data_IF_850567500298
#
_entry.id   IF_850567500298
#
_cell.length_a   1.000
_cell.length_b   1.000
_cell.length_c   1.000
_cell.angle_alpha   90.00
_cell.angle_beta   90.00
_cell.angle_gamma   90.00
#
_symmetry.space_group_name_H-M   'P 1'
#
loop_
_entity.id
_entity.type
_entity.pdbx_description
1 polymer ?
#
# COMPACT_ATOMS: atom_id res chain seq x y z
N UNK A 1 1.19 -1.66 23.79
CA UNK A 1 0.63 -1.81 22.35
C UNK A 1 -0.76 -1.24 21.80
N UNK A 2 -1.69 -0.57 22.90
CA UNK A 2 -3.30 -0.29 22.89
C UNK A 2 -2.83 1.55 22.46
N UNK A 3 -2.07 2.07 23.38
CA UNK A 3 -2.06 3.49 23.03
C UNK A 3 -0.88 3.75 22.54
N UNK A 4 0.11 2.97 22.22
CA UNK A 4 0.80 3.48 20.60
C UNK A 4 -0.23 3.15 19.33
N UNK A 5 -0.93 2.48 19.63
CA UNK A 5 -1.59 1.99 18.11
C UNK A 5 -2.77 3.22 17.85
N UNK A 6 -3.29 3.98 19.31
CA UNK A 6 -4.26 5.22 19.04
C UNK A 6 -3.24 6.34 18.79
N UNK A 7 -2.00 6.28 19.29
CA UNK A 7 -1.15 7.43 18.61
C UNK A 7 -0.66 7.60 17.38
N UNK A 8 -0.54 6.44 16.92
CA UNK A 8 -0.33 6.03 15.10
C UNK A 8 -1.74 6.72 14.35
N UNK A 9 -2.92 6.02 15.04
CA UNK A 9 -4.05 6.60 14.16
C UNK A 9 -4.28 8.13 14.28
N UNK A 10 -4.17 8.90 15.71
CA UNK A 10 -3.95 9.87 15.83
C UNK A 10 -3.06 10.71 14.58
N UNK A 11 -1.78 10.31 14.48
CA UNK A 11 -0.96 10.79 13.72
C UNK A 11 -1.14 10.97 12.25
N UNK A 12 -1.90 9.95 11.63
CA UNK A 12 -2.34 9.74 10.06
C UNK A 12 -3.51 10.61 10.13
N UNK A 13 -4.40 10.61 10.99
CA UNK A 13 -5.60 11.64 11.11
C UNK A 13 -5.26 13.01 11.11
N UNK A 14 -4.05 13.52 12.04
CA UNK A 14 -3.88 14.75 11.99
C UNK A 14 -3.02 14.97 10.39
N UNK A 15 -1.58 14.24 10.11
CA UNK A 15 -1.55 14.63 8.41
C UNK A 15 -2.02 14.91 7.79
N UNK A 16 -3.47 13.34 7.42
CA UNK A 16 -3.85 13.72 6.70
C UNK A 16 -5.08 14.95 6.54
N UNK A 17 -5.92 15.50 8.02
CA UNK A 17 -6.14 16.65 7.91
C UNK A 17 -5.49 17.98 7.25
N UNK A 18 -4.28 17.95 7.82
CA UNK A 18 -3.07 18.69 7.73
C UNK A 18 -2.92 19.13 6.10
N UNK A 19 -2.53 18.25 5.34
CA UNK A 19 -2.77 18.12 4.20
C UNK A 19 -3.87 18.67 3.51
N UNK A 20 -4.93 18.31 3.84
CA UNK A 20 -5.92 18.74 3.26
C UNK A 20 -6.57 20.10 3.32
N UNK A 21 -6.11 20.52 5.09
CA UNK A 21 -6.43 22.08 5.06
C UNK A 21 -5.53 22.94 4.33
N UNK A 22 -4.42 22.38 4.25
CA UNK A 22 -2.73 23.10 3.72
C UNK A 22 -3.22 24.17 2.62
N UNK A 23 -4.13 23.71 1.14
CA UNK A 23 -3.92 24.98 0.47
C UNK A 23 -4.95 26.02 0.88
N UNK A 24 -6.15 25.85 2.25
CA UNK A 24 -6.61 26.94 2.59
C UNK A 24 -6.01 28.06 3.30
N UNK A 25 -5.43 27.65 3.96
CA UNK A 25 -4.10 27.83 4.68
C UNK A 25 -3.20 29.10 4.42
N UNK A 26 -2.56 27.88 3.59
CA UNK A 26 -1.21 28.64 2.01
C UNK A 26 -2.15 29.72 1.53
N UNK A 27 -3.44 29.91 1.20
CA UNK A 27 -3.94 30.75 0.51
C UNK A 27 -4.55 32.63 1.05
N UNK A 28 -4.82 31.65 2.80
CA UNK A 28 -4.87 32.98 3.28
C UNK A 28 -3.92 33.70 4.05
N UNK A 29 -2.86 32.84 3.96
CA UNK A 29 -1.44 33.43 4.61
C UNK A 29 -0.53 34.25 3.26
N UNK A 30 -0.34 33.63 2.16
CA UNK A 30 0.54 34.02 1.34
C UNK A 30 -0.13 34.36 -0.08
N UNK A 31 -1.38 34.24 -0.29
CA UNK A 31 -2.51 34.59 -1.38
C UNK A 31 -2.40 33.70 -2.59
N UNK A 32 -1.79 32.52 -2.12
CA UNK A 32 -1.63 31.03 -2.94
C UNK A 32 -1.51 30.24 -2.77
N UNK A 33 -2.66 29.44 -3.65
CA UNK A 33 -3.26 28.11 -3.32
C UNK A 33 -1.72 27.11 -3.66
N UNK A 34 -1.50 26.69 -2.37
CA UNK A 34 -0.46 25.53 -2.33
C UNK A 34 -0.73 24.35 -1.99
N UNK A 35 -0.99 23.15 -3.33
CA UNK A 35 -1.63 22.12 -2.96
C UNK A 35 -0.63 21.06 -2.71
N UNK A 36 -0.57 20.21 -2.00
CA UNK A 36 0.15 19.01 -1.27
C UNK A 36 -0.03 17.70 -1.74
N UNK A 37 0.30 17.18 -2.39
CA UNK A 37 0.24 16.12 -3.49
C UNK A 37 0.62 14.48 -3.28
N UNK A 38 0.13 13.89 -3.28
CA UNK A 38 0.78 12.24 -3.17
C UNK A 38 2.28 12.23 -2.40
N UNK A 39 3.05 12.61 -2.81
CA UNK A 39 4.29 12.35 -2.74
C UNK A 39 4.89 13.05 -1.25
N UNK A 40 3.84 14.32 -0.46
CA UNK A 40 3.25 14.37 1.12
C UNK A 40 2.97 13.20 2.01
N UNK A 41 1.67 12.79 1.16
CA UNK A 41 1.06 11.67 1.93
C UNK A 41 1.88 10.17 2.25
N UNK A 42 2.87 10.23 0.91
CA UNK A 42 3.59 8.81 0.81
C UNK A 42 4.46 8.99 2.05
N UNK A 43 5.40 10.29 1.83
CA UNK A 43 6.25 10.30 2.79
C UNK A 43 5.82 10.54 4.54
N UNK A 44 4.79 10.94 5.01
CA UNK A 44 4.32 10.62 6.10
C UNK A 44 3.43 9.96 6.48
N UNK A 45 2.49 9.22 5.98
CA UNK A 45 1.16 8.50 6.02
C UNK A 45 1.88 7.09 5.86
N UNK A 46 2.62 6.93 5.36
CA UNK A 46 3.45 5.47 4.25
C UNK A 46 4.41 4.92 5.89
N UNK A 47 5.00 5.56 6.56
CA UNK A 47 5.61 4.74 7.78
C UNK A 47 4.77 4.95 9.25
N UNK A 48 3.99 5.74 8.64
CA UNK A 48 3.05 5.24 10.23
C UNK A 48 2.19 4.27 9.92
N UNK A 49 1.54 4.11 8.33
CA UNK A 49 0.47 3.01 8.13
C UNK A 49 1.62 1.62 8.48
N UNK A 50 2.66 1.61 7.86
CA UNK A 50 3.69 0.53 7.65
C UNK A 50 4.12 -0.15 9.28
N UNK A 51 4.31 1.09 10.55
CA UNK A 51 4.00 0.63 11.97
C UNK A 51 2.95 0.50 12.67
N UNK A 52 1.56 0.80 11.93
CA UNK A 52 0.44 -0.08 12.57
C UNK A 52 -0.23 -1.22 11.78
N UNK A 53 0.24 -1.47 10.50
CA UNK A 53 0.31 -2.77 9.98
C UNK A 53 1.28 -4.04 10.83
N UNK A 54 2.82 -3.46 11.02
CA UNK A 54 3.61 -4.57 12.03
C UNK A 54 3.24 -4.82 13.26
N UNK A 55 2.50 -3.49 13.76
CA UNK A 55 1.87 -4.02 15.56
C UNK A 55 0.89 -4.65 15.26
N UNK A 56 -0.11 -4.93 14.10
CA UNK A 56 -1.33 -5.21 14.05
C UNK A 56 -0.70 -7.16 13.73
N UNK A 57 0.15 -7.53 13.35
CA UNK A 57 0.43 -8.82 13.41
C UNK A 57 1.61 -8.70 15.04
N UNK A 58 2.53 -7.96 15.38
CA UNK A 58 3.01 -8.25 16.83
C UNK A 58 1.80 -8.21 18.06
N UNK A 59 0.75 -7.39 18.44
CA UNK A 59 0.22 -7.08 19.41
C UNK A 59 -0.36 -8.63 19.55
N UNK A 60 -0.78 -9.52 19.10
CA UNK A 60 -1.78 -10.47 19.18
C UNK A 60 -0.45 -11.53 20.12
N UNK A 61 0.66 -11.49 20.02
CA UNK A 61 1.37 -12.69 20.29
C UNK A 61 1.98 -12.18 21.43
N UNK A 62 1.91 -10.51 22.15
CA UNK A 62 2.65 -9.79 23.28
C UNK A 62 1.13 -9.73 24.03
N UNK A 63 0.17 -9.57 23.51
CA UNK A 63 -1.13 -9.76 24.67
C UNK A 63 -1.36 -10.77 25.87
N UNK A 64 -0.64 -12.01 25.45
CA UNK A 64 -0.71 -13.04 26.52
C UNK A 64 0.36 -12.97 27.70
N UNK A 65 -0.23 -12.28 29.01
CA UNK A 65 0.49 -11.83 30.10
C UNK A 65 1.37 -11.99 31.01
N UNK A 66 2.18 -12.84 30.46
CA UNK A 66 3.34 -13.43 31.02
C UNK A 66 4.09 -14.38 29.68
N UNK A 67 3.93 -14.14 28.67
CA UNK A 67 5.50 -14.57 27.81
C UNK A 67 6.60 -13.95 27.95
N UNK A 68 7.55 -14.81 28.61
CA UNK A 68 9.28 -14.60 28.62
C UNK A 68 9.47 -14.55 26.58
N UNK A 69 10.66 -13.52 26.90
CA UNK A 69 11.45 -13.50 25.76
C UNK A 69 11.45 -14.79 24.66
N UNK A 70 11.90 -15.87 25.42
CA UNK A 70 12.36 -16.69 24.67
C UNK A 70 10.99 -17.90 24.56
N UNK A 71 9.85 -17.53 24.94
CA UNK A 71 8.47 -17.82 24.14
C UNK A 71 8.08 -16.97 23.18
N UNK A 72 8.35 -15.69 23.32
CA UNK A 72 8.05 -15.10 22.02
C UNK A 72 8.92 -15.28 20.93
N UNK A 73 10.21 -15.79 20.99
CA UNK A 73 10.58 -15.92 20.00
C UNK A 73 10.49 -17.01 19.30
N UNK A 74 9.96 -18.47 20.34
CA UNK A 74 9.56 -19.35 19.53
C UNK A 74 8.58 -19.24 18.95
N UNK A 75 7.79 -18.39 18.92
CA UNK A 75 6.39 -18.16 18.33
C UNK A 75 6.81 -17.08 16.97
N UNK A 76 7.74 -16.28 16.70
CA UNK A 76 8.12 -15.28 15.81
C UNK A 76 9.16 -16.20 14.70
N UNK A 77 9.99 -16.98 15.25
CA UNK A 77 11.52 -17.39 14.25
C UNK A 77 10.47 -17.88 12.90
N UNK A 78 9.06 -19.02 12.81
CA UNK A 78 8.99 -19.38 11.95
C UNK A 78 8.71 -18.26 10.90
N UNK A 79 7.35 -17.38 11.18
CA UNK A 79 7.16 -15.95 10.29
C UNK A 79 8.03 -15.59 10.10
N UNK A 80 9.08 -15.15 10.78
CA UNK A 80 10.06 -14.93 10.65
C UNK A 80 11.14 -15.13 9.13
N UNK A 81 11.39 -16.53 9.45
CA UNK A 81 12.14 -17.74 8.47
C UNK A 81 11.17 -17.28 7.17
N UNK A 82 9.93 -17.44 7.07
CA UNK A 82 9.31 -17.44 6.04
C UNK A 82 9.29 -16.33 5.15
N UNK A 83 9.32 -14.94 5.99
CA UNK A 83 9.48 -13.62 5.49
C UNK A 83 10.57 -13.54 4.92
N UNK A 84 11.68 -14.27 5.58
CA UNK A 84 13.35 -14.27 4.66
C UNK A 84 13.22 -14.40 3.32
N UNK A 85 12.43 -15.87 3.30
CA UNK A 85 12.61 -16.48 2.22
C UNK A 85 11.34 -15.75 1.11
N UNK A 86 10.25 -15.07 1.54
CA UNK A 86 9.72 -14.15 0.79
C UNK A 86 10.50 -13.13 0.24
N UNK A 87 11.34 -12.43 1.22
CA UNK A 87 11.85 -11.41 1.15
C UNK A 87 12.71 -11.88 -0.45
N UNK A 88 13.15 -12.82 -0.58
CA UNK A 88 14.37 -13.30 -1.44
C UNK A 88 13.69 -13.29 -2.82
N UNK A 89 12.97 -14.19 -2.47
CA UNK A 89 12.09 -14.38 -3.88
C UNK A 89 11.37 -13.02 -4.43
N UNK A 90 10.56 -12.26 -4.16
CA UNK A 90 10.01 -10.91 -4.09
C UNK A 90 11.41 -9.94 -4.71
N UNK A 91 12.38 -10.32 -4.51
CA UNK A 91 13.92 -9.68 -5.03
C UNK A 91 13.95 -10.30 -5.89
N UNK A 92 14.01 -11.35 -6.87
CA UNK A 92 13.92 -12.25 -7.45
C UNK A 92 12.92 -11.72 -8.67
N UNK A 93 11.90 -11.57 -8.38
CA UNK A 93 10.02 -11.07 -9.11
C UNK A 93 10.60 -9.33 -9.34
N UNK A 94 11.88 -8.73 -8.68
CA UNK A 94 12.06 -7.06 -9.63
C UNK A 94 11.50 -6.35 -8.71
N UNK A 95 11.60 -6.93 -7.11
CA UNK A 95 11.35 -5.89 -6.07
C UNK A 95 12.44 -5.66 -5.30
N UNK A 96 12.81 -4.16 -6.33
CA UNK A 96 14.69 -4.26 -5.76
C UNK A 96 14.84 -3.09 -4.67
N UNK A 97 13.89 -2.02 -4.56
CA UNK A 97 14.06 -1.39 -3.71
C UNK A 97 13.45 -1.48 -2.08
N UNK A 98 14.00 -0.63 -1.85
CA UNK A 98 14.29 -0.97 -0.29
C UNK A 98 13.07 -0.81 0.37
N UNK A 99 12.08 0.40 -0.15
CA UNK A 99 10.49 0.61 -0.02
C UNK A 99 9.68 -0.49 -0.02
N UNK A 100 9.70 -1.67 -1.10
CA UNK A 100 9.11 -2.39 -1.64
C UNK A 100 9.79 -3.28 -0.83
N UNK A 101 10.76 -3.77 -0.80
CA UNK A 101 11.06 -4.76 0.37
C UNK A 101 10.74 -4.76 1.62
N UNK A 102 10.77 -3.62 2.22
CA UNK A 102 10.14 -2.99 4.03
C UNK A 102 8.83 -3.53 3.94
N UNK A 103 7.65 -2.72 2.38
CA UNK A 103 6.12 -3.43 2.34
C UNK A 103 5.92 -4.46 2.38
N UNK A 104 6.86 -4.81 1.85
CA UNK A 104 6.27 -6.44 1.46
C UNK A 104 6.44 -7.43 2.70
N UNK A 105 7.70 -7.08 3.29
CA UNK A 105 8.33 -7.51 4.43
C UNK A 105 7.29 -7.45 5.77
N UNK A 106 6.58 -6.68 5.84
CA UNK A 106 5.83 -6.14 6.87
C UNK A 106 4.80 -6.48 6.61
N UNK A 107 3.66 -7.21 5.41
CA UNK A 107 2.83 -7.89 5.05
C UNK A 107 3.03 -9.09 5.19
N UNK A 108 4.15 -9.65 4.61
CA UNK A 108 4.18 -11.19 4.82
C UNK A 108 4.58 -11.46 6.57
N UNK A 109 5.43 -10.76 7.05
CA UNK A 109 5.59 -11.61 8.37
C UNK A 109 4.10 -11.09 9.17
N UNK A 110 3.42 -10.13 9.00
CA UNK A 110 1.89 -10.25 9.72
C UNK A 110 0.72 -11.40 9.20
N UNK A 111 1.15 -11.07 7.96
CA UNK A 111 0.18 -12.28 7.62
C UNK A 111 0.78 -13.82 7.82
N UNK A 112 2.00 -13.96 8.02
CA UNK A 112 2.70 -15.68 8.15
C UNK A 112 2.52 -15.73 9.68
N UNK A 113 2.35 -14.95 10.91
CA UNK A 113 2.20 -14.37 12.15
C UNK A 113 1.07 -14.54 12.33
N UNK A 114 0.01 -13.96 11.70
CA UNK A 114 -1.63 -14.49 11.42
C UNK A 114 -2.15 -15.72 11.44
N UNK A 115 -1.83 -16.09 9.96
CA UNK A 115 -1.73 -17.38 10.10
C UNK A 115 -1.27 -19.07 10.70
N UNK A 116 -0.16 -18.34 11.39
CA UNK A 116 0.87 -19.37 12.49
C UNK A 116 -0.43 -19.64 13.49
N UNK A 117 -1.47 -18.48 14.02
CA UNK A 117 -2.48 -18.27 14.99
C UNK A 117 -3.26 -19.20 14.59
N UNK A 118 -4.30 -19.32 13.92
CA UNK A 118 -4.96 -20.17 12.46
C UNK A 118 -4.67 -21.59 12.65
N UNK A 119 -3.34 -21.84 12.73
CA UNK A 119 -2.66 -23.12 12.34
C UNK A 119 -2.77 -23.91 13.45
N UNK A 120 -1.79 -22.80 15.11
CA UNK A 120 -2.10 -23.36 16.13
C UNK A 120 -3.57 -23.96 16.82
N UNK A 121 -4.68 -22.89 16.48
CA UNK A 121 -5.86 -22.91 17.04
C UNK A 121 -6.25 -24.29 16.43
N UNK A 122 -6.36 -24.49 15.06
CA UNK A 122 -6.76 -25.64 14.28
C UNK A 122 -6.10 -26.95 15.04
N UNK A 123 -4.78 -27.23 15.30
CA UNK A 123 -4.39 -27.85 15.64
C UNK A 123 -4.58 -28.68 16.93
N UNK A 124 -4.98 -27.77 17.79
CA UNK A 124 -4.92 -27.85 19.32
C UNK A 124 -6.51 -28.52 19.62
N UNK A 125 -7.25 -27.85 18.38
CA UNK A 125 -8.97 -28.64 18.15
C UNK A 125 -8.48 -29.68 17.31
N UNK A 126 -8.18 -29.88 16.24
CA UNK A 126 -7.73 -31.58 16.00
C UNK A 126 -7.26 -32.40 16.78
N UNK A 127 -6.33 -32.31 18.28
CA UNK A 127 -5.81 -33.08 19.08
C UNK A 127 -7.28 -33.59 19.91
N UNK A 128 -8.62 -32.93 19.73
CA UNK A 128 -9.98 -32.93 20.85
C UNK A 128 -10.33 -34.29 19.70
N UNK A 129 -9.80 -34.62 18.54
CA UNK A 129 -11.00 -35.69 17.57
C UNK A 129 -11.66 -34.80 16.79
N UNK A 130 -11.55 -33.37 16.40
CA UNK A 130 -12.07 -32.77 15.30
C UNK A 130 -11.08 -32.99 14.26
N UNK A 131 -11.81 -32.93 12.98
CA UNK A 131 -11.22 -32.74 11.65
C UNK A 131 -11.12 -31.25 10.78
N UNK A 132 -10.06 -30.92 10.44
CA UNK A 132 -9.61 -29.38 10.06
C UNK A 132 -10.70 -28.71 9.51
N UNK A 133 -12.11 -29.01 8.36
CA UNK A 133 -12.88 -28.26 8.01
C UNK A 133 -13.94 -27.51 9.13
N UNK A 134 -14.49 -29.11 10.24
CA UNK A 134 -14.86 -28.25 11.25
C UNK A 134 -14.24 -27.70 12.23
N UNK A 135 -12.92 -27.97 13.17
CA UNK A 135 -11.87 -26.88 13.58
C UNK A 135 -11.73 -25.81 13.20
N UNK A 136 -11.71 -25.83 11.77
CA UNK A 136 -11.84 -23.71 11.59
C UNK A 136 -13.33 -23.37 11.50
N UNK A 137 -14.33 -24.07 11.51
CA UNK A 137 -15.64 -23.54 11.74
C UNK A 137 -15.81 -23.53 13.09
N UNK A 138 -15.70 -24.27 13.71
CA UNK A 138 -15.60 -23.93 15.29
C UNK A 138 -14.91 -23.02 15.86
N UNK A 139 -13.46 -22.72 15.67
CA UNK A 139 -12.27 -21.78 15.98
C UNK A 139 -12.65 -20.66 15.65
N UNK A 140 -13.41 -20.40 14.67
CA UNK A 140 -13.93 -18.97 14.20
C UNK A 140 -15.11 -18.62 15.06
N UNK A 141 -16.56 -19.35 15.14
CA UNK A 141 -17.69 -19.71 15.87
C UNK A 141 -18.09 -19.65 17.15
N UNK A 142 -16.71 -20.29 18.05
CA UNK A 142 -16.62 -20.57 19.12
C UNK A 142 -16.03 -19.11 19.93
N UNK A 143 -14.73 -18.64 18.89
CA UNK A 143 -14.41 -16.82 19.15
C UNK A 143 -14.11 -16.06 18.11
N UNK A 144 -15.31 -15.55 18.01
CA UNK A 144 -15.60 -14.74 16.81
C UNK A 144 -14.34 -13.21 16.87
N UNK A 145 -14.78 -12.97 18.20
CA UNK A 145 -13.92 -11.68 18.60
C UNK A 145 -12.54 -11.48 17.93
N UNK A 146 -11.50 -13.43 18.45
CA UNK A 146 -9.97 -13.53 18.15
C UNK A 146 -10.45 -13.35 16.57
N UNK A 147 -10.94 -14.62 15.84
CA UNK A 147 -10.07 -15.17 14.90
C UNK A 147 -11.33 -14.44 13.73
N UNK A 148 -12.16 -13.63 14.08
CA UNK A 148 -13.20 -12.46 13.32
C UNK A 148 -11.95 -11.68 12.75
N UNK A 149 -11.42 -11.14 13.96
CA UNK A 149 -10.59 -10.11 13.99
C UNK A 149 -9.01 -10.71 12.76
N UNK A 150 -8.60 -11.61 13.10
CA UNK A 150 -7.28 -12.42 12.73
C UNK A 150 -8.49 -12.44 10.81
N UNK A 151 -8.98 -12.74 10.35
CA UNK A 151 -9.80 -12.53 9.06
C UNK A 151 -9.01 -10.88 8.83
N UNK A 152 -10.10 -10.28 9.64
CA UNK A 152 -9.99 -8.71 9.37
C UNK A 152 -8.67 -8.10 8.90
N UNK A 153 -7.34 -9.10 9.60
CA UNK A 153 -6.05 -8.55 9.18
C UNK A 153 -5.93 -9.02 7.95
N UNK A 154 -5.59 -10.67 7.57
CA UNK A 154 -5.78 -10.97 6.42
C UNK A 154 -6.19 -9.81 5.77
N UNK A 155 -7.47 -9.52 5.72
CA UNK A 155 -7.88 -8.80 4.76
C UNK A 155 -7.06 -7.19 4.38
N UNK A 156 -6.47 -6.81 5.84
CA UNK A 156 -5.55 -5.53 5.58
C UNK A 156 -3.99 -6.21 4.80
N UNK A 157 -3.94 -7.27 5.59
CA UNK A 157 -2.20 -7.69 4.78
C UNK A 157 -2.53 -8.03 2.82
N UNK A 158 -3.93 -8.36 2.66
CA UNK A 158 -3.95 -8.07 1.50
C UNK A 158 -4.10 -6.86 0.69
N UNK A 159 -4.67 -6.35 1.70
CA UNK A 159 -4.94 -4.90 1.20
C UNK A 159 -3.25 -4.48 0.62
N UNK A 160 -2.51 -4.30 2.12
CA UNK A 160 -0.65 -3.98 1.99
C UNK A 160 -0.06 -4.53 0.88
N UNK A 161 -0.40 -5.98 0.39
CA UNK A 161 0.31 -6.42 -0.95
C UNK A 161 -0.09 -6.08 -2.14
N UNK A 162 -1.81 -5.75 -2.32
CA UNK A 162 -2.19 -4.68 -3.56
C UNK A 162 -1.84 -3.45 -3.30
N UNK A 163 -1.11 -2.47 -2.56
CA UNK A 163 -0.61 -0.95 -1.99
C UNK A 163 0.91 -1.50 -2.50
N UNK A 164 1.78 -2.15 -2.05
CA UNK A 164 3.26 -2.22 -2.52
C UNK A 164 3.40 -2.75 -4.40
N UNK A 165 2.29 -3.30 -4.30
CA UNK A 165 2.39 -4.28 -5.54
C UNK A 165 2.49 -2.73 -6.45
N UNK A 166 1.03 -1.92 -6.24
CA UNK A 166 0.56 -0.72 -7.35
C UNK A 166 1.54 0.08 -7.07
N UNK A 167 2.11 0.56 -5.91
CA UNK A 167 3.59 1.56 -6.37
C UNK A 167 4.83 1.27 -6.79
N UNK A 168 4.84 -0.30 -6.71
CA UNK A 168 6.50 -1.19 -7.34
C UNK A 168 5.92 -1.05 -8.78
N UNK A 169 4.92 -1.28 -9.08
CA UNK A 169 4.77 -1.33 -10.86
C UNK A 169 3.83 -0.24 -11.72
N UNK A 170 3.79 0.90 -11.16
CA UNK A 170 3.53 2.24 -11.52
C UNK A 170 4.75 2.83 -12.00
N UNK A 171 5.02 2.96 -13.17
CA UNK A 171 5.81 4.14 -13.40
C UNK A 171 5.36 5.36 -14.26
N UNK A 172 5.47 6.45 -13.20
CA UNK A 172 5.37 7.60 -13.56
C UNK A 172 6.50 8.52 -14.42
N UNK A 173 5.89 9.46 -15.01
CA UNK A 173 7.56 10.50 -15.81
C UNK A 173 6.55 11.88 -15.76
N UNK A 174 7.38 12.54 -15.84
CA UNK A 174 6.90 14.33 -15.99
C UNK A 174 7.72 15.26 -16.51
N UNK A 175 7.76 15.59 -17.54
CA UNK A 175 8.63 16.67 -18.48
C UNK A 175 7.47 17.64 -19.27
N UNK A 176 8.04 18.66 -19.33
CA UNK A 176 7.33 19.81 -20.23
C UNK A 176 8.38 19.62 -22.09
N UNK A 177 7.14 19.32 -22.41
CA UNK A 177 7.57 18.94 -23.66
C UNK A 177 7.09 20.04 -25.14
N UNK A 178 7.97 20.58 -25.92
CA UNK A 178 7.32 21.28 -26.82
C UNK A 178 6.43 20.13 -27.86
N UNK A 179 6.32 20.94 -29.00
CA UNK A 179 5.37 19.99 -30.01
C UNK A 179 6.53 19.60 -30.62
N UNK A 180 6.13 17.65 -31.44
CA UNK A 180 7.49 17.34 -31.77
C UNK A 180 8.04 16.84 -30.64
N UNK A 181 8.32 17.02 -29.27
CA UNK A 181 9.64 15.87 -28.44
C UNK A 181 8.64 14.77 -28.17
N UNK A 182 9.56 14.25 -27.76
CA UNK A 182 8.77 12.78 -27.02
C UNK A 182 9.29 12.39 -25.58
N UNK A 183 8.75 11.72 -25.08
CA UNK A 183 8.87 11.43 -23.38
C UNK A 183 8.74 9.44 -23.88
N UNK A 184 9.81 9.34 -23.20
CA UNK A 184 9.71 7.77 -22.67
C UNK A 184 9.24 7.23 -21.54
N UNK A 185 8.23 6.20 -21.67
CA UNK A 185 7.62 5.38 -20.36
C UNK A 185 7.56 3.91 -20.85
N UNK A 186 8.14 3.01 -19.58
CA UNK A 186 7.08 1.47 -19.75
C UNK A 186 7.21 0.97 -20.95
N UNK A 187 8.36 1.81 -21.70
CA UNK A 187 8.54 0.34 -23.09
C UNK A 187 7.77 1.12 -24.10
N UNK A 188 7.47 2.67 -23.96
CA UNK A 188 6.28 2.88 -24.85
C UNK A 188 7.28 4.69 -25.00
N UNK A 189 6.78 5.17 -26.82
CA UNK A 189 7.51 6.48 -26.12
C UNK A 189 6.26 7.66 -26.79
N UNK A 190 5.87 8.12 -25.96
CA UNK A 190 4.77 9.28 -26.45
C UNK A 190 5.36 10.72 -27.03
N UNK A 191 4.89 11.04 -28.37
CA UNK A 191 5.56 12.36 -28.72
C UNK A 191 4.00 13.27 -28.50
N UNK A 192 4.33 14.70 -28.17
CA UNK A 192 3.42 15.41 -28.27
C UNK A 192 3.43 16.38 -29.55
N UNK A 193 2.09 16.22 -29.87
CA UNK A 193 1.95 16.89 -31.39
C UNK A 193 1.21 18.40 -31.49
N UNK A 194 0.43 18.38 -30.38
CA UNK A 194 -0.23 19.71 -30.63
C UNK A 194 -1.34 19.67 -29.00
N UNK A 195 -1.32 21.47 -28.61
CA UNK A 195 -1.66 21.69 -27.74
C UNK A 195 -2.84 22.48 -28.53
N UNK A 196 -4.26 22.34 -28.49
CA UNK A 196 -5.34 23.17 -29.01
C UNK A 196 -5.84 23.60 -27.53
N UNK A 197 -6.50 25.12 -27.99
CA UNK A 197 -7.47 25.67 -26.46
C UNK A 197 -8.93 25.90 -27.22
N UNK A 198 -9.19 25.86 -26.17
CA UNK A 198 -11.16 26.09 -27.21
C UNK A 198 -11.76 26.11 -25.91
N UNK A 199 -12.86 27.23 -26.07
CA UNK A 199 -13.54 27.37 -24.87
C UNK A 199 -15.06 26.58 -25.16
N UNK A 200 -15.44 25.65 -24.12
CA UNK A 200 -17.07 25.21 -23.90
C UNK A 200 -18.20 26.34 -23.93
N UNK A 201 -19.32 25.79 -23.80
CA UNK A 201 -20.79 26.46 -24.11
C UNK A 201 -20.72 27.12 -22.42
N UNK A 202 -19.93 26.56 -21.64
CA UNK A 202 -20.37 26.90 -20.29
C UNK A 202 -19.50 28.37 -19.73
N UNK A 203 -18.58 28.55 -21.04
CA UNK A 203 -17.49 29.61 -20.54
C UNK A 203 -16.12 29.19 -19.63
N UNK A 204 -16.03 27.46 -20.18
CA UNK A 204 -14.21 27.22 -19.04
C UNK A 204 -13.33 27.43 -20.45
N UNK A 205 -12.52 27.37 -20.22
CA UNK A 205 -10.93 27.20 -21.30
C UNK A 205 -10.88 25.83 -21.39
N UNK A 206 -10.63 24.97 -22.21
CA UNK A 206 -9.92 23.63 -22.47
C UNK A 206 -8.77 23.73 -23.00
N UNK A 207 -7.98 23.47 -22.38
CA UNK A 207 -6.61 22.87 -23.01
C UNK A 207 -6.40 21.01 -23.22
N UNK A 208 -6.56 21.07 -25.00
CA UNK A 208 -6.60 19.43 -24.74
C UNK A 208 -4.77 19.54 -25.69
N UNK A 209 -4.52 18.32 -25.63
CA UNK A 209 -3.04 17.70 -25.99
C UNK A 209 -3.34 16.85 -26.75
N UNK A 210 -2.97 16.60 -28.28
CA UNK A 210 -2.97 15.46 -28.84
C UNK A 210 -1.43 14.97 -28.80
N UNK A 211 -1.45 13.69 -28.41
CA UNK A 211 0.27 12.52 -28.25
C UNK A 211 -0.06 11.55 -28.99
N UNK A 212 0.66 11.20 -29.88
CA UNK A 212 0.90 9.89 -30.18
C UNK A 212 1.60 8.94 -29.49
N UNK A 213 1.07 7.88 -29.51
CA UNK A 213 1.88 6.62 -28.52
C UNK A 213 2.80 5.82 -29.89
N UNK A 214 3.95 5.99 -29.55
CA UNK A 214 4.77 5.14 -30.68
C UNK A 214 5.24 3.72 -29.67
N UNK A 215 5.49 2.48 -30.59
CA UNK A 215 6.21 1.14 -29.84
C UNK A 215 7.77 1.38 -29.63
N UNK A 216 8.15 0.54 -28.94
CA UNK A 216 9.53 0.90 -29.07
C UNK A 216 10.67 0.78 -30.56
N UNK A 217 10.13 0.00 -31.30
CA UNK A 217 10.22 0.24 -33.03
C UNK A 217 10.10 1.57 -33.81
N UNK A 218 9.66 2.73 -32.86
CA UNK A 218 9.04 3.73 -32.95
C UNK A 218 7.49 3.52 -33.90
N UNK A 219 6.73 3.03 -34.40
CA UNK A 219 5.49 2.62 -34.69
C UNK A 219 4.22 2.97 -34.61
N UNK A 220 3.33 4.06 -34.69
CA UNK A 220 2.27 4.19 -34.47
C UNK A 220 0.99 3.57 -33.98
N UNK A 221 1.36 3.46 -32.70
CA UNK A 221 0.04 2.27 -32.25
C UNK A 221 -1.45 3.19 -32.16
N UNK A 222 -1.33 4.63 -31.92
CA UNK A 222 -2.90 5.00 -31.74
C UNK A 222 -2.42 6.84 -30.67
N UNK A 223 -3.59 7.34 -30.78
CA UNK A 223 -3.18 8.60 -30.39
C UNK A 223 -4.39 8.54 -28.89
N UNK A 224 -3.61 9.71 -28.03
CA UNK A 224 -4.20 9.88 -26.74
C UNK A 224 -4.37 11.40 -27.00
N UNK A 225 -6.32 11.93 -26.04
CA UNK A 225 -6.12 13.17 -26.22
C UNK A 225 -6.44 13.59 -25.05
N UNK A 226 -5.37 13.90 -23.75
CA UNK A 226 -5.55 14.44 -22.78
C UNK A 226 -5.99 15.75 -22.94
N UNK A 227 -6.95 15.91 -21.79
CA UNK A 227 -7.28 17.60 -21.66
C UNK A 227 -7.36 18.22 -20.19
N UNK A 228 -7.30 19.35 -20.25
CA UNK A 228 -7.41 19.89 -18.62
C UNK A 228 -8.61 21.20 -18.72
N UNK A 229 -9.49 21.35 -18.02
CA UNK A 229 -10.82 21.92 -17.85
C UNK A 229 -10.28 22.91 -16.92
#
# INVERSE_FOLDING_TARGET
AFLLNNLLFMGVTFATLWGTLFPIFSELVTNQKITVGPPFYNQVNGPLLAVIVLLMGIAPLVAWRKSSFKALGKLIWIPAALTLVSLVAFYLLGARTLASQLGYGIATFVGFTTLSEYVRGVAARMRLGENVFVALINLAARNRRRYGGYIIHLGVVVMAFGVVGSYMFQQETQASLKPGQTLALGGFTMRFDSLTQFPLEDGREVSRAVVTVLDPAGKPLGELYPRHD
#
